data_IF_868363957204
#
_entry.id   IF_868363957204
#
_cell.length_a   1.000
_cell.length_b   1.000
_cell.length_c   1.000
_cell.angle_alpha   90.00
_cell.angle_beta   90.00
_cell.angle_gamma   90.00
#
_symmetry.space_group_name_H-M   'P 1'
#
loop_
_entity.id
_entity.type
_entity.pdbx_description
1 polymer ?
#
# COMPACT_ATOMS: atom_id res chain seq x y z
N UNK A 1 34.49 30.93 -29.36
CA UNK A 1 34.31 29.62 -28.73
C UNK A 1 32.97 28.97 -29.44
N UNK A 2 33.35 27.50 -30.16
CA UNK A 2 32.08 26.93 -30.42
C UNK A 2 31.12 26.34 -29.97
N UNK A 3 29.71 26.78 -29.54
CA UNK A 3 28.62 26.70 -28.36
C UNK A 3 28.30 25.47 -28.90
N UNK A 4 28.33 24.47 -27.60
CA UNK A 4 28.88 22.50 -27.65
C UNK A 4 27.28 22.75 -27.63
N UNK A 5 26.45 22.14 -28.79
CA UNK A 5 24.96 21.12 -28.63
C UNK A 5 24.80 20.06 -27.65
N UNK A 6 23.79 20.30 -26.70
CA UNK A 6 23.16 19.07 -25.65
C UNK A 6 22.68 18.64 -26.21
N UNK A 7 22.57 17.07 -25.91
CA UNK A 7 21.50 15.97 -26.83
C UNK A 7 20.62 16.04 -26.09
N UNK A 8 19.15 15.73 -26.63
CA UNK A 8 17.81 15.86 -25.98
C UNK A 8 17.76 14.63 -25.31
N UNK A 9 18.07 13.89 -25.88
CA UNK A 9 17.47 12.50 -24.95
C UNK A 9 18.74 11.79 -24.25
N UNK A 10 19.79 12.54 -24.18
CA UNK A 10 21.03 12.14 -23.15
C UNK A 10 21.98 13.13 -22.43
N UNK A 11 20.91 14.05 -22.74
CA UNK A 11 21.66 15.57 -21.70
C UNK A 11 20.77 15.59 -20.79
N UNK A 12 20.79 15.03 -19.46
CA UNK A 12 19.38 15.09 -18.64
C UNK A 12 19.88 15.34 -17.39
N UNK A 13 19.17 16.19 -16.52
CA UNK A 13 19.38 16.95 -15.40
C UNK A 13 19.02 16.13 -14.18
N UNK A 14 19.87 16.02 -13.28
CA UNK A 14 19.82 15.32 -11.69
C UNK A 14 18.90 15.67 -11.03
N UNK A 15 19.02 15.51 -9.32
CA UNK A 15 18.48 16.01 -8.36
C UNK A 15 18.85 14.88 -7.38
N UNK A 16 19.28 15.95 -6.25
CA UNK A 16 20.09 15.67 -5.38
C UNK A 16 18.65 15.14 -3.85
N UNK A 17 18.42 14.40 -3.35
CA UNK A 17 17.49 14.06 -2.03
C UNK A 17 18.74 13.75 -1.23
N UNK A 18 17.97 13.44 0.26
CA UNK A 18 18.97 13.16 1.71
C UNK A 18 17.61 12.39 1.86
N UNK A 19 18.01 10.75 2.38
CA UNK A 19 17.18 10.31 3.46
C UNK A 19 18.22 10.23 4.59
N UNK A 20 17.70 10.34 5.43
CA UNK A 20 18.39 10.02 6.86
C UNK A 20 20.00 10.64 6.51
N UNK A 21 20.93 9.63 6.61
CA UNK A 21 22.28 10.11 6.48
C UNK A 21 23.08 9.58 4.91
N UNK A 22 21.58 9.31 4.20
CA UNK A 22 21.70 9.16 2.47
C UNK A 22 21.68 9.82 1.57
N UNK A 23 22.65 9.94 0.45
CA UNK A 23 22.15 10.42 -0.42
C UNK A 23 21.89 10.56 -1.67
N UNK A 24 21.13 10.67 -2.46
CA UNK A 24 20.45 10.03 -3.64
C UNK A 24 20.89 11.06 -4.97
N UNK A 25 21.34 10.51 -5.28
CA UNK A 25 21.04 11.82 -6.60
C UNK A 25 20.57 11.10 -8.26
N UNK A 26 19.60 11.31 -8.51
CA UNK A 26 18.62 10.68 -9.31
C UNK A 26 18.65 11.67 -10.85
N UNK A 27 18.12 11.08 -12.01
CA UNK A 27 17.99 11.77 -13.00
C UNK A 27 16.06 12.55 -13.23
N UNK A 28 16.22 13.63 -13.37
CA UNK A 28 14.29 14.21 -12.69
C UNK A 28 13.64 13.52 -13.70
N UNK A 29 13.98 13.48 -14.89
CA UNK A 29 12.58 12.46 -15.70
C UNK A 29 12.34 11.08 -15.04
N UNK A 30 13.41 10.61 -13.86
CA UNK A 30 12.86 9.52 -13.28
C UNK A 30 11.16 9.52 -12.41
N UNK A 31 11.37 10.87 -12.33
CA UNK A 31 9.99 11.03 -11.12
C UNK A 31 8.52 11.82 -12.31
N UNK A 32 7.36 11.22 -11.75
CA UNK A 32 5.83 11.70 -12.84
C UNK A 32 6.30 12.96 -12.77
N UNK A 33 6.29 13.71 -14.20
CA UNK A 33 6.08 15.12 -14.21
C UNK A 33 4.69 15.41 -13.51
N UNK A 34 3.82 14.99 -14.08
CA UNK A 34 2.75 15.46 -14.34
C UNK A 34 1.58 14.83 -12.63
N UNK A 35 1.97 13.99 -11.94
CA UNK A 35 1.50 14.09 -10.53
C UNK A 35 2.20 14.04 -9.69
N UNK A 36 1.93 14.16 -8.47
CA UNK A 36 2.07 13.87 -6.87
C UNK A 36 3.13 15.56 -6.30
N UNK A 37 3.59 14.77 -5.92
CA UNK A 37 4.77 16.00 -4.97
C UNK A 37 5.83 16.73 -6.15
N UNK A 38 5.93 16.04 -6.68
CA UNK A 38 7.27 15.89 -7.55
C UNK A 38 6.81 16.98 -8.74
N UNK A 39 5.63 16.74 -9.15
CA UNK A 39 5.22 17.73 -10.14
C UNK A 39 5.05 19.29 -10.01
N UNK A 40 4.94 19.45 -8.42
CA UNK A 40 4.69 20.34 -7.69
C UNK A 40 5.71 21.26 -7.38
N UNK A 41 6.85 20.41 -6.84
CA UNK A 41 8.33 20.67 -6.63
C UNK A 41 9.20 21.19 -7.96
N UNK A 42 8.70 20.14 -8.95
CA UNK A 42 9.38 20.85 -10.08
C UNK A 42 8.64 22.22 -10.94
N UNK A 43 8.07 22.02 -10.69
CA UNK A 43 7.41 23.57 -11.00
C UNK A 43 7.37 25.07 -10.54
N UNK A 44 7.82 24.99 -9.28
CA UNK A 44 8.13 25.93 -8.62
C UNK A 44 9.33 26.78 -9.40
N UNK A 45 8.90 28.24 -9.23
CA UNK A 45 9.73 29.27 -9.54
C UNK A 45 11.07 29.03 -8.88
N UNK A 46 12.35 28.78 -9.57
CA UNK A 46 13.47 29.08 -8.67
C UNK A 46 13.62 30.57 -7.94
N UNK A 47 14.20 30.65 -7.14
CA UNK A 47 14.07 32.01 -6.71
C UNK A 47 15.57 32.57 -6.87
N UNK A 48 15.82 33.65 -6.62
CA UNK A 48 17.47 34.19 -6.41
C UNK A 48 18.51 32.86 -5.94
N UNK A 49 18.17 32.14 -5.77
CA UNK A 49 18.96 31.79 -4.80
C UNK A 49 19.73 29.72 -5.99
N UNK A 50 20.82 29.22 -4.99
CA UNK A 50 21.08 27.53 -5.21
C UNK A 50 19.94 27.11 -5.43
N UNK A 51 19.10 26.19 -6.24
CA UNK A 51 17.81 25.31 -6.06
C UNK A 51 18.28 24.43 -5.43
N UNK A 52 17.27 23.62 -4.30
CA UNK A 52 16.91 22.83 -3.34
C UNK A 52 17.46 21.49 -4.20
N UNK A 53 18.26 20.59 -3.49
CA UNK A 53 18.44 19.29 -4.77
C UNK A 53 19.88 18.96 -5.91
N UNK A 54 19.80 20.95 -5.76
CA UNK A 54 21.17 20.97 -7.28
C UNK A 54 22.77 20.54 -6.86
N UNK A 55 23.04 20.22 -5.50
CA UNK A 55 24.06 19.60 -5.19
C UNK A 55 24.02 18.38 -3.88
N UNK A 56 24.90 18.02 -3.54
CA UNK A 56 25.41 17.08 -2.54
C UNK A 56 25.36 18.08 -1.30
N UNK A 57 26.17 18.96 -1.24
CA UNK A 57 26.00 20.66 -0.19
C UNK A 57 24.07 21.24 -0.23
N UNK A 58 23.58 20.53 -1.29
CA UNK A 58 21.93 21.42 -0.64
C UNK A 58 21.18 20.52 -1.52
N UNK A 59 21.18 19.46 -0.77
CA UNK A 59 19.65 18.57 -1.19
C UNK A 59 18.43 18.61 -0.47
N UNK A 60 17.48 18.10 -1.25
CA UNK A 60 16.10 18.29 -1.03
C UNK A 60 16.10 17.19 0.18
N UNK A 61 16.00 17.60 1.24
CA UNK A 61 15.70 17.05 3.01
C UNK A 61 14.50 16.52 2.94
N UNK A 62 14.55 14.76 2.52
CA UNK A 62 13.36 14.27 2.88
C UNK A 62 12.54 14.19 4.29
N UNK A 63 11.07 13.93 5.13
CA UNK A 63 11.23 13.97 6.11
C UNK A 63 11.31 12.99 7.07
N UNK A 64 11.25 13.20 8.08
CA UNK A 64 11.82 12.46 9.12
C UNK A 64 11.65 11.04 8.97
N UNK A 65 9.67 10.68 8.43
CA UNK A 65 9.44 9.15 8.46
C UNK A 65 9.76 8.49 7.09
N UNK A 66 10.87 9.09 6.44
CA UNK A 66 11.26 8.69 4.96
C UNK A 66 12.35 8.07 5.44
N UNK A 67 12.62 6.86 5.01
CA UNK A 67 14.11 6.17 5.82
C UNK A 67 14.38 5.66 3.90
N UNK A 68 15.84 5.61 4.01
CA UNK A 68 16.40 5.54 3.33
C UNK A 68 16.60 4.05 2.37
N UNK A 69 16.14 3.40 3.14
CA UNK A 69 15.61 1.92 2.55
C UNK A 69 13.64 2.21 1.59
N UNK A 70 12.91 3.15 2.30
CA UNK A 70 11.92 3.25 1.38
C UNK A 70 11.74 3.93 0.17
N UNK A 71 12.67 5.14 0.21
CA UNK A 71 13.20 6.19 -0.65
C UNK A 71 13.93 4.86 -1.87
N UNK A 72 14.38 4.19 -1.28
CA UNK A 72 15.16 3.42 -2.34
C UNK A 72 14.58 2.61 -3.28
N UNK A 73 13.44 2.05 -2.59
CA UNK A 73 12.59 0.76 -2.95
C UNK A 73 11.65 1.77 -4.01
N UNK A 74 11.10 3.16 -3.77
CA UNK A 74 10.83 4.24 -4.59
C UNK A 74 11.33 4.33 -5.70
N UNK A 75 12.75 4.51 -5.64
CA UNK A 75 14.16 4.51 -7.16
C UNK A 75 13.50 3.08 -7.98
N UNK A 76 13.58 2.13 -7.00
CA UNK A 76 14.03 1.09 -7.57
C UNK A 76 12.71 0.75 -8.54
N UNK A 77 11.30 1.38 -8.53
CA UNK A 77 9.87 0.44 -8.88
C UNK A 77 9.98 1.87 -10.04
N UNK A 78 10.71 3.11 -10.04
CA UNK A 78 10.51 4.18 -10.99
C UNK A 78 11.70 4.18 -11.87
N UNK A 79 12.93 3.51 -11.90
CA UNK A 79 13.39 3.63 -12.72
C UNK A 79 14.12 2.20 -13.11
N UNK A 80 14.68 2.44 -14.58
CA UNK A 80 15.09 1.15 -14.92
C UNK A 80 15.95 0.54 -14.16
N UNK A 81 16.00 -0.77 -13.61
CA UNK A 81 16.89 -1.49 -12.61
C UNK A 81 17.89 -2.44 -14.23
N UNK A 82 19.18 -2.31 -13.98
CA UNK A 82 20.32 -2.44 -15.00
C UNK A 82 19.47 -3.88 -14.92
N UNK A 83 19.97 -5.11 -16.90
CA UNK A 83 19.46 -6.22 -16.60
C UNK A 83 20.46 -7.25 -15.44
N UNK A 84 21.66 -6.55 -15.10
CA UNK A 84 22.85 -7.78 -14.31
C UNK A 84 22.32 -7.78 -12.72
N UNK A 85 21.07 -6.96 -12.63
CA UNK A 85 20.57 -7.08 -10.94
C UNK A 85 18.83 -7.47 -11.18
N UNK A 86 18.54 -8.19 -11.32
CA UNK A 86 17.15 -8.42 -11.23
C UNK A 86 16.52 -8.43 -9.68
N UNK A 87 16.64 -6.90 -9.42
CA UNK A 87 16.03 -6.63 -8.21
C UNK A 87 14.90 -6.89 -7.93
N UNK A 88 14.52 -7.94 -7.91
CA UNK A 88 13.11 -8.89 -7.65
C UNK A 88 12.95 -8.09 -6.20
N UNK A 89 11.66 -6.97 -6.48
CA UNK A 89 11.22 -6.06 -5.60
C UNK A 89 10.34 -7.26 -4.84
N UNK A 90 10.67 -7.43 -3.09
CA UNK A 90 9.74 -8.29 -2.81
C UNK A 90 9.05 -7.79 -2.00
N UNK A 91 7.92 -8.32 -1.58
CA UNK A 91 6.58 -7.49 -0.37
C UNK A 91 7.05 -6.32 0.27
N UNK A 92 8.11 -6.84 1.07
CA UNK A 92 8.30 -5.67 1.98
C UNK A 92 8.77 -4.37 1.29
N UNK A 93 9.90 -4.26 -0.26
CA UNK A 93 9.83 -3.09 -0.72
C UNK A 93 8.77 -2.63 -1.37
N UNK A 94 7.85 -3.73 -1.67
CA UNK A 94 6.77 -2.96 -2.39
C UNK A 94 5.84 -2.14 -1.39
N UNK A 95 5.71 -2.96 0.14
CA UNK A 95 5.27 -1.61 1.13
C UNK A 95 5.77 -0.28 0.86
N UNK A 96 7.10 -0.48 1.01
CA UNK A 96 7.71 0.49 1.31
C UNK A 96 7.19 1.74 -0.16
N UNK A 97 7.31 1.18 -1.53
CA UNK A 97 6.82 1.68 -2.44
C UNK A 97 5.18 2.39 -2.08
N UNK A 98 4.45 1.71 -1.69
CA UNK A 98 2.99 1.65 -1.24
C UNK A 98 2.96 2.95 -0.56
N UNK A 99 3.44 2.71 0.89
CA UNK A 99 3.67 3.93 1.34
C UNK A 99 4.12 4.90 1.14
N UNK A 100 5.10 5.28 0.22
CA UNK A 100 5.51 6.63 -0.44
C UNK A 100 4.60 6.80 -1.29
N UNK A 101 4.43 6.34 -2.27
CA UNK A 101 3.21 6.48 -3.15
C UNK A 101 2.10 7.31 -2.77
N UNK A 102 1.93 6.62 -1.56
CA UNK A 102 0.28 7.13 -1.33
C UNK A 102 0.95 8.46 -0.48
N UNK A 103 1.55 7.99 0.37
CA UNK A 103 2.10 9.69 1.01
C UNK A 103 2.31 10.99 0.02
N UNK A 104 2.97 10.80 -1.35
CA UNK A 104 3.18 11.56 -1.99
C UNK A 104 2.12 11.88 -3.50
N UNK A 105 1.13 11.21 -3.26
CA UNK A 105 -0.10 10.97 -4.47
C UNK A 105 0.48 11.01 -5.54
N UNK A 106 1.17 9.63 -5.69
CA UNK A 106 1.79 8.95 -7.02
C UNK A 106 0.81 7.68 -7.23
N UNK A 107 -0.57 8.50 -7.44
CA UNK A 107 -1.53 7.17 -7.66
C UNK A 107 -1.02 5.93 -8.88
N UNK A 108 -0.34 6.22 -10.27
CA UNK A 108 -0.18 5.72 -11.01
C UNK A 108 0.83 4.43 -10.41
N UNK A 109 1.74 4.49 -9.82
CA UNK A 109 2.68 4.61 -8.62
C UNK A 109 2.31 3.74 -7.87
N UNK A 110 0.95 3.99 -6.84
CA UNK A 110 0.61 3.02 -5.77
C UNK A 110 -0.33 2.27 -6.55
N UNK A 111 -1.07 2.36 -7.43
CA UNK A 111 -1.57 1.45 -8.51
C UNK A 111 -1.15 -0.12 -8.84
N UNK A 112 0.45 0.37 -9.67
CA UNK A 112 1.42 -0.30 -9.71
C UNK A 112 2.09 -1.42 -8.29
N UNK A 113 2.38 -0.63 -7.46
CA UNK A 113 2.50 -1.34 -6.28
C UNK A 113 1.22 -2.39 -5.76
N UNK A 114 0.06 -1.63 -5.64
CA UNK A 114 -0.09 -2.78 -4.83
C UNK A 114 -0.49 -4.04 -6.15
N UNK A 115 -0.55 -4.02 -7.54
CA UNK A 115 -0.49 -4.86 -8.62
C UNK A 115 0.25 -6.04 -8.35
N UNK A 116 1.61 -5.69 -7.68
CA UNK A 116 2.87 -6.05 -7.70
C UNK A 116 3.01 -7.03 -6.63
N UNK A 117 2.44 -6.46 -5.49
CA UNK A 117 2.46 -6.69 -4.04
C UNK A 117 1.75 -8.09 -4.03
N UNK A 118 0.28 -8.10 -4.72
CA UNK A 118 -0.49 -9.49 -4.72
C UNK A 118 -0.80 -10.53 -4.81
N UNK A 119 0.75 -10.91 -5.30
CA UNK A 119 1.04 -12.49 -5.27
C UNK A 119 1.97 -12.55 -3.84
N UNK A 120 2.55 -11.85 -3.50
CA UNK A 120 3.04 -11.97 -2.63
C UNK A 120 2.19 -11.97 -0.60
N UNK A 121 1.18 -10.90 -1.00
CA UNK A 121 0.05 -10.55 0.20
C UNK A 121 -0.86 -11.84 -0.10
N UNK A 122 -0.78 -12.43 -1.08
CA UNK A 122 -2.01 -13.56 -1.43
C UNK A 122 -1.58 -14.16 -0.26
N UNK A 123 0.06 -14.95 -0.43
CA UNK A 123 0.40 -16.05 0.32
C UNK A 123 0.39 -15.76 1.67
N UNK A 124 -0.28 -14.64 2.34
CA UNK A 124 0.26 -14.07 3.73
C UNK A 124 -0.75 -15.10 4.40
N UNK A 125 -0.95 -15.59 5.72
CA UNK A 125 -1.79 -15.28 6.49
C UNK A 125 -3.30 -14.77 6.85
N UNK A 126 -4.65 -14.94 6.77
CA UNK A 126 -5.24 -13.73 6.68
C UNK A 126 -5.21 -12.58 8.27
N UNK A 127 -4.17 -12.69 9.01
CA UNK A 127 -4.10 -11.80 10.01
C UNK A 127 -3.07 -10.83 9.56
N UNK A 128 -1.98 -11.56 9.06
CA UNK A 128 -0.89 -10.84 8.50
C UNK A 128 -1.51 -10.04 7.42
N UNK A 129 -1.90 -10.40 6.42
CA UNK A 129 -2.92 -9.58 5.67
C UNK A 129 -3.67 -8.64 6.14
N UNK A 130 -4.69 -9.00 7.01
CA UNK A 130 -5.62 -7.73 7.34
C UNK A 130 -4.88 -7.00 7.95
N UNK A 131 -3.69 -7.12 8.63
CA UNK A 131 -3.08 -6.01 8.88
C UNK A 131 -1.95 -5.31 8.44
N UNK A 132 -1.64 -5.64 7.39
CA UNK A 132 -0.94 -5.11 5.86
C UNK A 132 -1.95 -4.33 5.52
N UNK A 133 -3.52 -4.95 4.59
CA UNK A 133 -4.15 -3.85 4.49
C UNK A 133 -4.48 -2.72 5.36
N UNK A 134 -4.86 -3.20 6.91
CA UNK A 134 -5.43 -2.12 7.34
C UNK A 134 -4.14 -0.67 7.49
N UNK A 135 -3.16 -1.28 7.48
CA UNK A 135 -1.69 0.03 7.52
C UNK A 135 -1.34 0.63 6.18
N UNK A 136 -1.95 0.07 4.94
CA UNK A 136 -1.68 0.57 3.54
C UNK A 136 -3.31 1.16 2.90
N UNK A 137 -3.68 0.58 3.70
CA UNK A 137 -5.12 1.11 3.37
C UNK A 137 -5.78 0.75 2.02
N UNK A 138 -6.01 -0.68 1.78
CA UNK A 138 -5.88 -1.45 0.99
C UNK A 138 -7.21 -1.96 0.80
N UNK A 139 -8.53 -2.06 0.38
CA UNK A 139 -9.71 -2.64 0.62
C UNK A 139 -10.06 -3.93 0.25
N UNK A 140 -9.23 -3.97 -1.02
CA UNK A 140 -9.42 -5.20 -1.30
C UNK A 140 -8.60 -6.64 -0.44
N UNK A 141 -7.60 -6.06 0.02
CA UNK A 141 -6.95 -7.68 0.70
C UNK A 141 -7.49 -7.48 2.32
N UNK A 142 -7.99 -6.09 2.46
CA UNK A 142 -8.87 -6.18 3.86
C UNK A 142 -10.07 -6.94 3.53
N UNK A 143 -10.78 -6.98 2.59
CA UNK A 143 -12.19 -7.42 2.42
C UNK A 143 -11.74 -8.94 2.53
N UNK A 144 -10.76 -9.66 1.76
CA UNK A 144 -10.68 -10.96 1.31
C UNK A 144 -9.88 -11.64 2.69
N UNK A 145 -9.56 -10.85 3.45
CA UNK A 145 -8.72 -11.20 5.00
C UNK A 145 -9.96 -11.43 5.82
N UNK A 146 -11.27 -10.11 6.09
CA UNK A 146 -11.96 -10.26 6.90
C UNK A 146 -12.75 -11.32 6.53
N UNK A 147 -12.85 -11.99 5.21
CA UNK A 147 -13.67 -12.97 4.77
C UNK A 147 -12.96 -14.47 4.83
N UNK A 148 -12.26 -14.47 5.05
CA UNK A 148 -11.20 -15.80 5.93
C UNK A 148 -11.36 -16.18 6.84
N UNK A 149 -10.86 -14.87 7.79
CA UNK A 149 -11.15 -14.76 9.58
C UNK A 149 -12.36 -14.70 9.65
N UNK A 150 -13.15 -13.91 9.08
CA UNK A 150 -15.26 -14.65 9.36
C UNK A 150 -15.10 -15.89 8.99
N UNK A 151 -15.23 -16.68 8.31
CA UNK A 151 -14.94 -17.97 7.76
C UNK A 151 -14.71 -19.21 8.76
N UNK A 152 -13.43 -18.74 9.10
CA UNK A 152 -12.40 -19.68 9.92
C UNK A 152 -13.50 -20.55 10.93
N UNK A 153 -13.61 -21.32 11.61
CA UNK A 153 -14.25 -22.24 12.77
C UNK A 153 -13.59 -21.94 14.13
N UNK A 154 -12.08 -21.56 13.80
CA UNK A 154 -11.63 -21.05 15.51
C UNK A 154 -11.83 -19.22 15.17
N UNK A 155 -12.06 -18.71 16.92
CA UNK A 155 -12.13 -17.71 16.98
C UNK A 155 -10.54 -16.60 16.59
N UNK A 156 -9.96 -15.43 16.46
CA UNK A 156 -8.93 -14.88 16.81
C UNK A 156 -8.81 -15.17 18.50
N UNK A 157 -7.20 -15.69 18.46
CA UNK A 157 -6.10 -15.94 19.44
C UNK A 157 -5.99 -14.55 20.23
N UNK A 158 -5.37 -14.60 21.21
CA UNK A 158 -5.65 -13.68 21.93
C UNK A 158 -4.35 -12.68 21.52
N UNK A 159 -3.02 -13.41 20.64
CA UNK A 159 -2.04 -12.64 20.00
C UNK A 159 -2.81 -12.00 19.02
N UNK A 160 -3.51 -12.99 17.68
CA UNK A 160 -3.74 -12.27 16.72
C UNK A 160 -4.54 -10.82 16.87
N UNK A 161 -5.77 -11.15 17.91
CA UNK A 161 -6.63 -9.75 18.27
C UNK A 161 -5.64 -8.75 19.10
N UNK A 162 -4.33 -8.87 19.81
CA UNK A 162 -3.31 -7.93 20.05
C UNK A 162 -2.40 -7.20 19.09
N UNK A 163 -2.34 -8.23 17.55
CA UNK A 163 -2.11 -7.46 16.19
C UNK A 163 -3.29 -6.58 15.74
N UNK A 164 -4.29 -7.22 15.60
CA UNK A 164 -5.42 -6.39 14.85
C UNK A 164 -6.14 -5.75 15.37
N UNK A 165 -5.78 -5.67 16.92
CA UNK A 165 -6.18 -4.52 17.80
C UNK A 165 -7.66 -4.19 18.13
N UNK A 166 -8.27 -3.80 19.26
CA UNK A 166 -10.09 -3.93 19.60
C UNK A 166 -11.11 -3.80 18.70
N UNK A 167 -11.00 -2.80 18.30
CA UNK A 167 -12.22 -2.40 17.13
C UNK A 167 -12.77 -3.83 16.47
N UNK A 168 -11.04 -3.84 15.21
CA UNK A 168 -11.29 -4.74 14.23
C UNK A 168 -11.34 -6.25 14.87
N UNK A 169 -10.92 -6.80 15.97
CA UNK A 169 -11.53 -7.89 16.59
C UNK A 169 -12.81 -7.90 17.04
N UNK A 170 -13.31 -6.91 17.74
CA UNK A 170 -14.48 -6.70 18.04
C UNK A 170 -15.89 -6.89 16.89
N UNK A 171 -14.91 -6.21 15.68
CA UNK A 171 -15.86 -6.28 14.54
C UNK A 171 -15.79 -7.69 13.73
N UNK A 172 -14.76 -8.09 13.95
CA UNK A 172 -14.62 -8.95 13.13
C UNK A 172 -15.80 -10.61 14.30
N UNK A 173 -15.73 -10.48 15.35
CA UNK A 173 -16.09 -11.20 16.24
C UNK A 173 -17.80 -11.38 15.80
N UNK A 174 -18.58 -9.44 15.42
CA UNK A 174 -19.52 -9.67 15.22
C UNK A 174 -19.87 -10.01 13.87
N UNK A 175 -19.30 -9.89 12.75
CA UNK A 175 -19.13 -10.60 11.49
C UNK A 175 -19.31 -11.80 11.54
N UNK A 176 -18.71 -12.60 12.68
CA UNK A 176 -19.05 -13.97 12.82
C UNK A 176 -20.29 -14.50 13.54
N UNK A 177 -20.35 -13.96 14.44
CA UNK A 177 -21.50 -14.16 15.34
C UNK A 177 -22.99 -13.99 14.49
N UNK A 178 -23.14 -12.82 13.29
CA UNK A 178 -24.08 -12.68 12.16
C UNK A 178 -24.10 -13.96 11.49
N UNK A 179 -23.24 -14.50 11.23
CA UNK A 179 -22.84 -15.79 10.19
C UNK A 179 -23.38 -16.91 11.11
N UNK A 180 -23.26 -17.02 12.26
CA UNK A 180 -23.44 -17.94 12.89
C UNK A 180 -25.20 -17.91 13.34
N UNK A 181 -26.14 -17.27 13.50
CA UNK A 181 -27.43 -16.64 13.54
C UNK A 181 -27.81 -16.95 12.55
N UNK A 182 -27.14 -16.73 11.39
CA UNK A 182 -27.30 -16.79 10.02
C UNK A 182 -27.56 -18.68 9.69
N UNK A 183 -27.07 -19.13 10.33
CA UNK A 183 -26.55 -20.42 9.58
C UNK A 183 -27.45 -21.04 10.71
N UNK A 184 -27.74 -20.90 12.35
CA UNK A 184 -28.97 -21.30 12.88
C UNK A 184 -30.53 -21.23 12.70
N UNK A 185 -30.71 -19.73 12.10
CA UNK A 185 -32.20 -19.74 11.82
C UNK A 185 -32.68 -20.33 10.00
N UNK A 186 -31.30 -20.66 9.64
CA UNK A 186 -31.29 -21.71 8.18
C UNK A 186 -31.20 -23.19 8.40
N UNK A 187 -30.82 -24.18 9.49
CA UNK A 187 -30.83 -25.23 9.63
C UNK A 187 -32.35 -25.82 10.18
N UNK A 188 -32.69 -26.43 9.89
CA UNK A 188 -33.88 -27.46 9.65
C UNK A 188 -34.28 -28.03 11.57
N UNK A 189 -35.10 -27.85 11.77
CA UNK A 189 -35.44 -28.38 12.85
C UNK A 189 -35.42 -30.09 12.94
N UNK A 190 -34.50 -30.61 13.85
CA UNK A 190 -34.09 -31.78 13.52
C UNK A 190 -32.86 -32.48 12.94
N UNK A 191 -32.03 -31.74 12.29
CA UNK A 191 -31.02 -31.95 11.28
C UNK A 191 -29.83 -31.71 12.48
N UNK A 192 -28.74 -32.41 12.57
CA UNK A 192 -27.54 -31.62 13.36
C UNK A 192 -27.02 -30.70 13.38
N UNK A 193 -26.16 -29.62 13.58
CA UNK A 193 -25.90 -28.24 13.64
C UNK A 193 -24.67 -28.55 12.34
N UNK A 194 -25.20 -27.89 11.06
CA UNK A 194 -24.32 -28.31 9.59
C UNK A 194 -23.49 -26.92 9.81
N UNK A 195 -22.72 -26.73 9.80
CA UNK A 195 -21.56 -25.68 10.24
C UNK A 195 -21.80 -25.06 8.72
N UNK A 196 -21.87 -25.95 7.39
CA UNK A 196 -22.04 -25.40 6.18
C UNK A 196 -22.82 -24.58 5.51
N UNK A 197 -23.87 -24.30 6.36
CA UNK A 197 -24.77 -23.22 6.49
C UNK A 197 -24.86 -21.80 6.69
N UNK A 198 -23.34 -21.65 7.46
CA UNK A 198 -23.11 -20.56 7.88
C UNK A 198 -22.41 -19.93 6.76
N UNK A 199 -21.81 -20.27 5.87
CA UNK A 199 -21.12 -20.07 4.22
C UNK A 199 -21.84 -19.51 3.57
N UNK A 200 -23.20 -19.63 3.70
CA UNK A 200 -24.23 -18.75 2.83
C UNK A 200 -24.57 -17.75 3.35
N UNK A 201 -23.80 -17.05 4.32
CA UNK A 201 -23.80 -15.93 4.96
C UNK A 201 -23.30 -14.90 3.64
N UNK A 202 -24.23 -13.49 3.38
CA UNK A 202 -23.83 -12.99 3.13
C UNK A 202 -22.06 -12.25 3.22
N UNK A 203 -21.19 -12.40 3.85
CA UNK A 203 -20.11 -11.72 4.12
C UNK A 203 -19.13 -11.03 3.41
N UNK A 204 -18.90 -10.87 2.39
CA UNK A 204 -18.75 -9.67 1.68
C UNK A 204 -19.71 -7.97 2.16
N UNK A 205 -21.15 -8.54 1.91
CA UNK A 205 -22.02 -7.37 2.10
C UNK A 205 -21.86 -7.09 3.35
N UNK A 206 -22.03 -8.14 4.91
CA UNK A 206 -21.75 -7.26 5.78
C UNK A 206 -20.42 -6.86 6.23
N UNK A 207 -19.33 -7.20 5.53
CA UNK A 207 -18.30 -7.15 5.63
C UNK A 207 -17.79 -5.20 5.09
N UNK A 208 -18.49 -4.87 4.29
CA UNK A 208 -18.82 -3.23 3.55
C UNK A 208 -19.87 -2.57 4.42
N UNK A 209 -20.30 -3.38 5.15
CA UNK A 209 -21.13 -2.44 6.09
C UNK A 209 -20.34 -2.26 7.65
N UNK A 210 -19.97 -3.12 8.25
CA UNK A 210 -19.25 -3.51 9.40
C UNK A 210 -17.61 -2.79 9.67
N UNK A 211 -17.36 -3.40 8.54
CA UNK A 211 -15.49 -2.35 8.05
C UNK A 211 -15.74 -1.16 7.08
N UNK A 212 -17.16 -0.58 7.21
CA UNK A 212 -17.32 0.45 6.31
C UNK A 212 -16.12 1.90 6.18
N UNK A 213 -15.65 2.16 8.03
CA UNK A 213 -14.53 3.02 7.79
C UNK A 213 -13.38 3.05 8.02
N UNK A 214 -13.29 1.29 7.70
CA UNK A 214 -11.66 0.88 7.05
C UNK A 214 -11.49 0.68 5.73
N UNK A 215 -12.52 0.77 4.44
CA UNK A 215 -12.73 0.43 3.71
C UNK A 215 -12.49 1.78 2.71
N UNK A 216 -12.98 3.13 3.59
CA UNK A 216 -13.24 4.21 2.74
C UNK A 216 -12.05 5.01 3.00
N UNK A 217 -10.65 4.08 3.52
CA UNK A 217 -9.42 4.78 3.77
C UNK A 217 -9.02 4.67 2.48
N UNK A 218 -9.19 3.47 1.70
CA UNK A 218 -8.59 3.07 0.67
C UNK A 218 -9.32 4.40 -0.38
N UNK A 219 -8.63 4.92 -1.16
CA UNK A 219 -9.12 5.70 -2.07
C UNK A 219 -9.63 5.25 -3.91
N UNK A 220 -8.93 3.85 -3.76
CA UNK A 220 -9.59 2.87 -4.66
C UNK A 220 -10.97 2.46 -4.57
N UNK A 221 -11.31 2.32 -3.37
CA UNK A 221 -12.71 1.68 -2.49
C UNK A 221 -13.85 1.59 -3.53
N UNK A 222 -14.58 1.08 -3.99
CA UNK A 222 -16.17 0.95 -4.72
C UNK A 222 -16.78 0.50 -3.71
N UNK A 223 -17.52 1.31 -3.07
CA UNK A 223 -18.81 0.61 -2.35
C UNK A 223 -19.62 -0.15 -3.13
N UNK A 224 -19.89 -1.37 -2.60
CA UNK A 224 -21.39 -2.17 -3.71
C UNK A 224 -22.20 -1.13 -3.66
N UNK A 225 -22.33 -1.67 -4.98
CA UNK A 225 -24.10 -1.10 -5.51
C UNK A 225 -25.29 -1.70 -4.95
#
# INVERSE_FOLDING_TARGET
>A
PASMNKDESFYFSCVVFQAENTLFKVPTYAFPADEGIFASMFALPKGDGEPEGSSDDNPINLPPEVSASDFKSLLKACLPQSVKVIAVVNIDEWMSVLKLSTMWNLDDLREKSVSEADTGVSQLGPVEKLVLAKRYSVSRWFIEAAEDLGKRETIPTAEERARLGAETSFALLDLRERSWNYGDKHTLSGHPHYQGRRFLFGFKSAIHEIFKEDLVLDKDYKSPT
#
